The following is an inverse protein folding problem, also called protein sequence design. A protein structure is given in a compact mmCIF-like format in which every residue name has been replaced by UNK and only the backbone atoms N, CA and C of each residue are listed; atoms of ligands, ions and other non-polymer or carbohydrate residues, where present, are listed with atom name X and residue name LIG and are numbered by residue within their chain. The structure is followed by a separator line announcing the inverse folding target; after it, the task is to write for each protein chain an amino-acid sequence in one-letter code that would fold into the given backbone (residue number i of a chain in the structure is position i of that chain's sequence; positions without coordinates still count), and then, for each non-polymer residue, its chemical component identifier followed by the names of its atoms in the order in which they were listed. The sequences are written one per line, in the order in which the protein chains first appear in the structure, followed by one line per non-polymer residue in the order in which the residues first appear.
data_IF_155518868867
#
_entry.id   IF_155518868867
#
_cell.length_a   1.000
_cell.length_b   1.000
_cell.length_c   1.000
_cell.angle_alpha   90.00
_cell.angle_beta   90.00
_cell.angle_gamma   90.00
#
_symmetry.space_group_name_H-M   'P 1'
#
loop_
_entity.id
_entity.type
_entity.pdbx_description
1 polymer ?
#
# COMPACT_ATOMS: atom_id res chain seq x y z
N UNK A 1 -13.09 30.26 -5.91
CA UNK A 1 -13.56 29.36 -6.32
C UNK A 1 -12.22 28.57 -6.34
N UNK A 2 -10.83 29.28 -6.53
CA UNK A 2 -9.78 28.47 -6.48
C UNK A 2 -9.52 27.85 -4.50
N UNK A 3 -9.65 28.63 -4.23
CA UNK A 3 -9.43 28.05 -2.61
C UNK A 3 -10.36 27.19 -1.41
N UNK A 4 -11.72 27.08 -2.75
CA UNK A 4 -12.34 25.67 -2.23
C UNK A 4 -11.98 23.94 -2.76
N UNK A 5 -11.26 24.63 -3.90
CA UNK A 5 -10.70 22.70 -4.35
C UNK A 5 -9.47 22.29 -3.05
N UNK A 6 -8.69 23.51 -2.68
CA UNK A 6 -7.70 23.49 -1.92
C UNK A 6 -7.96 22.71 -0.62
N UNK A 7 -9.34 22.58 0.13
CA UNK A 7 -9.85 22.37 0.59
C UNK A 7 -11.08 20.64 1.01
N UNK A 8 -10.91 20.51 -0.32
CA UNK A 8 -10.97 18.95 -0.73
C UNK A 8 -10.30 18.01 -1.07
N UNK A 9 -8.93 18.77 -1.84
CA UNK A 9 -8.15 17.68 -2.03
C UNK A 9 -7.40 17.43 -1.17
N UNK A 10 -7.86 16.07 -0.68
CA UNK A 10 -6.81 15.32 0.11
C UNK A 10 -5.27 15.61 -0.39
N UNK A 11 -3.93 15.65 0.06
CA UNK A 11 -2.54 15.35 -0.69
C UNK A 11 -3.11 13.66 -0.88
N UNK A 12 -2.49 13.15 -1.66
CA UNK A 12 -2.74 11.75 -2.00
C UNK A 12 -0.80 11.54 -2.53
N UNK A 13 -0.46 11.32 -1.95
CA UNK A 13 1.12 10.42 -2.20
C UNK A 13 1.15 9.23 -3.33
N UNK A 14 1.17 9.66 -4.46
CA UNK A 14 0.48 8.74 -5.62
C UNK A 14 -0.66 8.43 -6.25
N UNK A 15 -0.65 7.54 -6.61
CA UNK A 15 -2.20 7.04 -7.54
C UNK A 15 -2.74 6.25 -6.20
N UNK A 16 -4.15 6.27 -6.59
CA UNK A 16 -5.36 6.03 -5.66
C UNK A 16 -5.29 4.43 -5.33
N UNK A 17 -5.23 3.85 -6.15
CA UNK A 17 -5.15 2.51 -6.74
C UNK A 17 -4.04 1.75 -5.38
N UNK A 18 -2.55 1.75 -5.96
CA UNK A 18 -1.46 1.13 -4.60
C UNK A 18 -1.78 1.76 -3.30
N UNK A 19 -1.92 3.15 -3.28
CA UNK A 19 -2.25 3.51 -2.03
C UNK A 19 -3.88 3.25 -1.10
N UNK A 20 -4.74 2.90 -1.60
CA UNK A 20 -6.12 2.02 -0.96
C UNK A 20 -5.29 1.01 -0.28
N UNK A 21 -4.51 0.11 -1.19
CA UNK A 21 -4.35 -1.59 -0.76
C UNK A 21 -2.90 -1.50 0.39
N UNK A 22 -2.34 -0.23 0.24
CA UNK A 22 -1.05 -0.18 1.27
C UNK A 22 -1.90 0.46 2.60
N UNK A 23 -2.74 1.16 2.58
CA UNK A 23 -3.60 1.86 3.68
C UNK A 23 -4.67 0.66 4.49
N UNK A 24 -5.04 -0.46 3.27
CA UNK A 24 -5.73 -1.73 4.15
C UNK A 24 -4.96 -2.37 4.60
N UNK A 25 -3.42 -2.26 4.44
CA UNK A 25 -2.81 -3.53 4.79
C UNK A 25 -2.05 -2.90 6.21
N UNK A 26 -1.63 -1.57 5.97
CA UNK A 26 -1.14 -1.16 7.32
C UNK A 26 -2.43 -0.64 7.97
N UNK A 27 -3.48 -0.56 7.81
CA UNK A 27 -4.94 -1.50 9.01
C UNK A 27 -4.84 -2.41 9.65
N UNK A 28 -4.92 -3.81 8.81
CA UNK A 28 -4.69 -4.93 8.99
C UNK A 28 -3.44 -5.43 10.11
N UNK A 29 -2.42 -4.39 9.63
CA UNK A 29 -1.51 -4.74 10.47
C UNK A 29 -1.23 -4.06 12.02
N UNK A 30 -2.24 -3.35 11.80
CA UNK A 30 -2.21 -2.56 13.16
C UNK A 30 -2.92 -2.97 14.49
N UNK A 31 -3.45 -4.14 13.78
CA UNK A 31 -5.07 -5.37 14.44
C UNK A 31 -4.07 -5.86 15.03
N UNK A 32 -2.60 -6.48 14.71
CA UNK A 32 -2.00 -8.01 15.05
C UNK A 32 -0.46 -7.32 16.66
N UNK A 33 -1.04 -8.24 17.26
CA UNK A 33 0.39 -8.65 18.26
C UNK A 33 1.71 -8.95 17.77
N UNK A 34 2.21 -8.15 16.51
CA UNK A 34 3.19 -9.18 16.04
C UNK A 34 3.52 -8.61 15.11
N UNK A 35 4.86 -9.15 14.31
CA UNK A 35 5.64 -8.88 13.10
C UNK A 35 4.66 -9.61 12.07
N UNK A 36 4.26 -8.94 10.78
CA UNK A 36 3.50 -9.45 9.49
C UNK A 36 4.48 -10.46 9.08
N UNK A 37 4.47 -11.88 8.67
CA UNK A 37 5.02 -12.42 8.30
C UNK A 37 4.36 -13.04 6.99
N UNK A 38 3.48 -12.71 6.34
CA UNK A 38 2.58 -12.82 5.04
C UNK A 38 1.40 -11.87 5.12
N UNK A 39 1.23 -11.69 3.94
CA UNK A 39 0.12 -10.63 3.61
C UNK A 39 -0.50 -11.40 2.46
N UNK A 40 -2.01 -11.94 2.47
CA UNK A 40 -2.30 -12.08 1.39
C UNK A 40 -3.49 -11.43 0.91
N UNK A 41 -3.68 -10.88 -0.04
CA UNK A 41 -4.59 -9.31 -0.39
C UNK A 41 -5.20 -9.80 -1.80
N UNK A 42 -7.04 -9.71 -1.52
CA UNK A 42 -8.29 -9.70 -2.10
C UNK A 42 -8.53 -8.08 -2.90
N UNK A 43 -8.21 -8.37 -3.97
CA UNK A 43 -8.64 -7.31 -4.65
C UNK A 43 -9.55 -7.35 -5.92
N UNK A 44 -10.29 -6.24 -6.14
CA UNK A 44 -11.25 -6.63 -7.46
C UNK A 44 -10.26 -6.01 -8.46
N UNK A 45 -10.38 -7.02 -10.18
CA UNK A 45 -10.06 -6.62 -10.82
C UNK A 45 -9.49 -5.70 -11.49
N UNK A 46 -10.57 -4.43 -11.29
CA UNK A 46 -10.46 -3.00 -11.43
C UNK A 46 -9.52 -2.92 -10.50
N UNK A 47 -9.21 -3.14 -9.41
CA UNK A 47 -7.82 -2.46 -8.48
C UNK A 47 -6.76 -2.97 -9.27
N UNK A 48 -6.76 -4.23 -9.42
CA UNK A 48 -5.61 -5.08 -10.14
C UNK A 48 -5.24 -4.60 -11.38
N UNK A 49 -5.40 -4.46 -12.61
CA UNK A 49 -5.43 -3.94 -13.91
C UNK A 49 -4.83 -2.51 -13.62
N UNK A 50 -5.26 -1.77 -12.60
CA UNK A 50 -5.35 -0.20 -12.18
C UNK A 50 -3.87 0.06 -11.30
N UNK A 51 -3.93 -0.55 -10.52
CA UNK A 51 -2.78 -0.96 -9.94
C UNK A 51 -1.37 -1.41 -10.40
N UNK A 52 -1.06 -2.52 -11.18
CA UNK A 52 -0.18 -3.67 -11.50
C UNK A 52 1.31 -2.57 -12.30
N UNK A 53 0.77 -1.47 -12.85
CA UNK A 53 1.76 -0.63 -13.73
C UNK A 53 2.34 0.63 -12.89
N UNK A 54 1.68 0.98 -11.83
CA UNK A 54 1.98 2.35 -10.66
C UNK A 54 2.95 2.24 -9.84
N UNK A 55 3.72 2.82 -10.39
CA UNK A 55 5.27 3.17 -9.61
C UNK A 55 4.60 3.23 -7.31
N UNK A 56 5.15 2.78 -6.96
CA UNK A 56 4.94 3.30 -5.06
C UNK A 56 6.35 4.03 -4.81
N UNK A 57 5.55 5.14 -4.30
CA UNK A 57 6.86 6.36 -4.05
C UNK A 57 7.85 5.71 -3.08
N UNK A 58 8.85 6.52 -3.00
CA UNK A 58 10.16 5.93 -2.11
C UNK A 58 11.08 4.68 -2.57
N UNK A 59 10.03 3.81 -3.49
CA UNK A 59 10.44 2.41 -3.73
C UNK A 59 11.52 2.04 -4.63
N UNK A 60 10.55 2.89 -5.44
CA UNK A 60 11.55 2.28 -6.99
C UNK A 60 10.70 0.99 -7.72
N UNK A 61 9.75 0.58 -6.84
CA UNK A 61 8.94 -0.76 -7.31
C UNK A 61 7.81 -0.34 -8.15
N UNK A 62 7.26 -1.17 -9.08
CA UNK A 62 5.85 -1.33 -9.22
C UNK A 62 4.71 -2.14 -8.88
N UNK A 63 3.75 -1.77 -8.66
CA UNK A 63 2.51 -2.55 -8.45
C UNK A 63 2.48 -3.01 -7.07
N UNK A 64 0.95 -3.75 -7.14
CA UNK A 64 -0.16 -3.79 -5.62
C UNK A 64 0.93 -4.54 -4.89
N UNK A 65 2.29 -5.89 -5.03
CA UNK A 65 2.49 -6.49 -3.83
C UNK A 65 3.58 -5.34 -3.03
N UNK A 66 4.74 -4.19 -4.21
CA UNK A 66 5.43 -3.83 -3.12
C UNK A 66 4.06 -2.62 -2.11
N UNK A 67 3.11 -2.22 -2.53
CA UNK A 67 2.59 -1.39 -1.72
C UNK A 67 1.60 -2.05 -0.64
N UNK A 68 1.10 -2.87 -1.20
CA UNK A 68 1.04 -4.14 0.55
C UNK A 68 1.87 -4.16 1.20
N UNK A 69 3.13 -4.73 0.81
CA UNK A 69 4.24 -4.61 1.61
C UNK A 69 4.52 -3.67 2.33
N UNK A 70 4.65 -2.62 1.88
CA UNK A 70 4.81 -1.09 2.43
C UNK A 70 4.29 -0.64 3.37
N UNK A 71 3.00 -1.04 3.16
CA UNK A 71 1.31 -0.07 3.85
C UNK A 71 1.77 -1.27 5.51
N UNK A 72 2.15 -2.55 5.18
CA UNK A 72 2.02 -3.68 6.61
C UNK A 72 3.11 -3.07 7.34
N UNK A 73 4.17 -2.88 6.74
CA UNK A 73 5.62 -3.09 7.45
C UNK A 73 6.28 -1.85 7.69
N UNK A 74 5.61 -0.28 7.32
CA UNK A 74 6.04 1.17 7.33
C UNK A 74 4.66 1.77 6.86
N UNK A 75 3.77 1.61 7.16
CA UNK A 75 2.47 2.81 6.39
C UNK A 75 1.75 2.96 8.09
N UNK A 76 1.40 4.67 8.35
CA UNK A 76 0.63 4.78 9.07
C UNK A 76 -0.82 4.40 8.49
N UNK A 77 -1.96 3.84 9.53
CA UNK A 77 -2.76 3.90 8.84
C UNK A 77 -4.24 4.89 9.43
N UNK A 78 -3.21 5.67 10.09
CA UNK A 78 -4.14 6.81 10.23
C UNK A 78 -3.88 7.99 9.79
N UNK A 79 -2.57 8.04 8.73
CA UNK A 79 -2.45 9.14 7.67
C UNK A 79 -3.41 9.01 6.50
N UNK A 80 -4.76 8.17 6.17
CA UNK A 80 -5.07 7.98 5.20
C UNK A 80 -4.50 7.58 3.90
N UNK A 81 -4.97 8.69 3.23
CA UNK A 81 -4.14 8.63 1.49
C UNK A 81 -2.33 8.90 1.61
N UNK A 82 -2.33 9.32 2.94
CA UNK A 82 -0.61 10.05 3.15
C UNK A 82 0.31 8.80 3.56
N UNK A 83 -0.72 7.80 3.54
CA UNK A 83 -0.25 6.15 4.45
C UNK A 83 1.25 6.13 4.22
N UNK A 84 2.07 6.39 3.32
CA UNK A 84 3.16 6.26 2.77
C UNK A 84 4.38 7.37 3.17
N UNK A 85 3.44 8.57 3.71
CA UNK A 85 4.63 9.93 4.00
C UNK A 85 5.69 9.17 4.57
N UNK A 86 5.99 9.16 6.15
CA UNK A 86 7.08 8.31 6.74
C UNK A 86 7.45 7.30 6.81
N UNK A 87 7.13 6.93 6.06
CA UNK A 87 7.46 5.06 5.50
C UNK A 87 9.50 5.28 5.15
N UNK A 88 10.13 4.36 6.73
CA UNK A 88 11.41 4.83 6.71
C UNK A 88 11.96 3.78 5.16
N UNK A 89 13.50 3.77 5.27
CA UNK A 89 14.13 3.05 4.43
C UNK A 89 14.44 1.55 4.31
N UNK A 90 14.32 1.35 6.04
CA UNK A 90 14.22 0.16 6.66
C UNK A 90 12.79 -0.20 6.09
N UNK A 91 11.73 -0.12 6.05
CA UNK A 91 10.45 -0.33 6.16
C UNK A 91 10.59 -0.75 4.40
N UNK A 92 10.95 0.16 3.83
CA UNK A 92 11.23 -0.26 2.07
C UNK A 92 12.01 -1.53 2.10
N UNK A 93 13.36 -1.38 2.33
CA UNK A 93 14.40 -2.97 2.38
C UNK A 93 13.51 -3.60 2.85
N UNK A 94 13.07 -4.16 4.13
CA UNK A 94 11.79 -4.97 4.59
C UNK A 94 11.07 -5.58 3.86
N UNK A 95 10.08 -4.66 3.36
CA UNK A 95 8.93 -4.87 2.40
C UNK A 95 9.75 -5.46 0.84
N UNK A 96 10.79 -5.16 0.76
CA UNK A 96 11.11 -5.65 -0.63
C UNK A 96 11.80 -7.37 -0.15
N UNK A 97 12.60 -7.57 0.49
CA UNK A 97 12.81 -8.30 1.52
C UNK A 97 11.77 -9.40 1.69
N UNK A 98 10.15 -9.32 2.07
CA UNK A 98 9.60 -9.94 1.83
C UNK A 98 8.92 -10.59 0.72
N UNK A 99 9.09 -9.34 -0.14
CA UNK A 99 8.78 -10.03 -1.56
C UNK A 99 9.91 -10.66 -2.25
N UNK A 100 10.78 -10.78 -1.97
CA UNK A 100 11.99 -11.59 -2.40
C UNK A 100 11.76 -13.18 -1.46
N UNK A 101 11.23 -12.99 -0.26
CA UNK A 101 10.92 -14.41 0.27
C UNK A 101 9.34 -15.37 -0.78
N UNK A 102 8.82 -14.65 -0.97
CA UNK A 102 7.58 -14.80 -1.36
C UNK A 102 6.64 -14.98 -0.72
N UNK A 103 6.75 -14.07 0.60
CA UNK A 103 5.43 -14.00 1.68
C UNK A 103 4.34 -12.92 1.62
N UNK A 104 5.12 -11.74 0.17
CA UNK A 104 3.77 -10.93 -0.22
C UNK A 104 3.08 -11.00 -1.51
N UNK A 105 1.85 -11.68 -1.46
CA UNK A 105 0.71 -11.85 -2.04
C UNK A 105 0.64 -12.88 -2.63
N UNK A 106 -0.47 -13.49 -2.75
CA UNK A 106 -1.42 -13.80 -3.20
C UNK A 106 -2.14 -13.76 -3.90
N UNK A 107 -2.49 -12.78 -5.19
CA UNK A 107 -2.99 -12.15 -6.04
C UNK A 107 -4.29 -13.06 -6.46
N UNK A 108 -5.65 -12.58 -5.80
CA UNK A 108 -6.95 -13.53 -5.97
C UNK A 108 -7.90 -12.28 -6.41
N UNK A 109 -8.54 -12.74 -7.74
CA UNK A 109 -9.26 -11.48 -7.97
C UNK A 109 -10.50 -11.90 -6.58
N UNK A 110 -11.43 -11.28 -5.87
CA UNK A 110 -12.64 -10.80 -5.53
C UNK A 110 -13.48 -11.88 -5.93
N UNK A 111 -13.70 -12.63 -5.67
CA UNK A 111 -14.99 -13.75 -5.81
C UNK A 111 -16.06 -12.86 -5.64
N UNK A 112 -17.09 -12.81 -6.67
CA UNK A 112 -18.36 -11.61 -5.98
C UNK A 112 -19.24 -12.64 -5.64
#
# INVERSE_FOLDING_TARGET
FILAVQEEVKPALGCTEPISLALAAAAAAAELDGTVERIDAWVSPNLMKNGMGVTVPGTGMVGLPIAAALGALGGDAKAGLEVLKDASAKAVANAKAMLAAGHAVSESPLRA
#
